data_IF_396241539658
#
_entry.id   IF_396241539658
#
_cell.length_a   1.000
_cell.length_b   1.000
_cell.length_c   1.000
_cell.angle_alpha   90.00
_cell.angle_beta   90.00
_cell.angle_gamma   90.00
#
_symmetry.space_group_name_H-M   'P 1'
#
loop_
_entity.id
_entity.type
_entity.pdbx_description
1 polymer ?
#
# COMPACT_ATOMS: atom_id res chain seq x y z
N UNK A 1 75.21 -18.50 -13.20
CA UNK A 1 74.02 -18.37 -13.49
C UNK A 1 73.00 -18.95 -12.56
N UNK A 2 72.33 -18.03 -12.15
CA UNK A 2 70.61 -18.70 -11.80
C UNK A 2 70.46 -20.06 -11.80
N UNK A 3 69.74 -20.66 -10.82
CA UNK A 3 68.24 -19.75 -9.71
C UNK A 3 67.67 -21.12 -8.75
N UNK A 4 67.11 -21.17 -7.32
CA UNK A 4 66.96 -20.43 -6.99
C UNK A 4 65.86 -21.26 -5.81
N UNK A 5 66.51 -20.30 -4.68
CA UNK A 5 65.88 -20.99 -3.09
C UNK A 5 64.51 -21.04 -3.32
N UNK A 6 63.73 -21.88 -3.04
CA UNK A 6 62.18 -22.06 -2.93
C UNK A 6 61.83 -22.39 -1.00
N UNK A 7 61.72 -21.21 -0.85
CA UNK A 7 61.40 -20.81 0.62
C UNK A 7 59.89 -21.22 0.90
N UNK A 8 59.53 -22.34 1.53
CA UNK A 8 57.74 -22.27 1.79
C UNK A 8 57.53 -21.50 3.01
N UNK A 9 57.01 -20.43 2.83
CA UNK A 9 56.41 -20.24 3.92
C UNK A 9 54.29 -20.67 4.26
N UNK A 10 54.67 -20.56 5.22
CA UNK A 10 52.57 -21.22 5.79
C UNK A 10 51.79 -20.03 5.09
N UNK A 11 50.96 -20.36 5.00
CA UNK A 11 49.57 -19.50 4.59
C UNK A 11 48.88 -19.00 6.35
N UNK A 12 48.56 -17.60 6.02
CA UNK A 12 47.90 -17.36 7.51
C UNK A 12 46.39 -17.50 6.78
N UNK A 13 45.79 -18.29 6.99
CA UNK A 13 44.04 -18.35 7.28
C UNK A 13 43.49 -17.42 8.15
N UNK A 14 42.49 -16.61 7.85
CA UNK A 14 42.11 -16.27 8.88
C UNK A 14 42.19 -14.76 9.34
N UNK A 15 41.74 -13.90 8.37
CA UNK A 15 41.55 -12.64 8.88
C UNK A 15 40.61 -12.03 8.16
N UNK A 16 39.28 -11.63 8.79
CA UNK A 16 38.13 -11.18 8.44
C UNK A 16 37.50 -10.36 7.42
N UNK A 17 36.55 -11.51 6.39
CA UNK A 17 35.80 -10.51 5.80
C UNK A 17 34.10 -10.58 5.90
N UNK A 18 33.82 -10.25 7.12
CA UNK A 18 32.52 -10.23 7.71
C UNK A 18 32.27 -8.57 7.79
N UNK A 19 32.10 -7.99 6.92
CA UNK A 19 31.28 -6.81 6.76
C UNK A 19 31.09 -6.31 5.45
N UNK A 20 29.77 -6.45 5.49
CA UNK A 20 28.95 -5.34 5.50
C UNK A 20 27.61 -6.05 5.29
N UNK A 21 27.23 -6.57 7.20
CA UNK A 21 25.63 -6.19 7.43
C UNK A 21 25.13 -5.05 7.36
N UNK A 22 24.65 -4.46 6.53
CA UNK A 22 23.61 -3.36 6.98
C UNK A 22 22.37 -4.00 6.63
N UNK A 23 21.58 -4.17 7.40
CA UNK A 23 20.51 -4.89 7.74
C UNK A 23 19.83 -3.07 7.83
N UNK A 24 19.60 -2.38 6.82
CA UNK A 24 18.63 -1.03 7.15
C UNK A 24 17.49 -2.20 7.13
N UNK A 25 17.25 -1.82 9.08
CA UNK A 25 16.00 -1.96 9.49
C UNK A 25 15.21 -1.11 9.03
N UNK A 26 14.12 -1.68 8.27
CA UNK A 26 12.97 -0.31 8.10
C UNK A 26 12.63 -0.41 9.27
N UNK A 27 12.68 0.65 9.99
CA UNK A 27 12.09 0.98 11.47
C UNK A 27 10.24 0.69 10.89
N UNK A 28 9.38 -0.03 11.73
CA UNK A 28 7.90 -0.04 11.22
C UNK A 28 7.81 1.46 12.08
N UNK A 29 7.51 3.04 11.07
CA UNK A 29 7.08 3.80 11.42
C UNK A 29 5.35 3.97 11.43
N UNK A 30 4.77 2.79 11.23
CA UNK A 30 3.03 2.85 10.84
C UNK A 30 2.15 3.05 12.21
N UNK A 31 2.55 3.01 12.84
CA UNK A 31 1.78 3.24 14.31
C UNK A 31 2.34 5.10 14.76
N UNK A 32 3.09 5.48 14.32
CA UNK A 32 3.48 7.15 14.25
C UNK A 32 2.92 7.55 13.22
N UNK A 33 2.75 7.12 11.97
CA UNK A 33 1.94 7.74 11.02
C UNK A 33 0.57 7.71 11.39
N UNK A 34 0.05 6.52 11.88
CA UNK A 34 -1.41 6.60 12.32
C UNK A 34 -1.84 7.40 13.22
N UNK A 35 -1.08 7.69 13.87
CA UNK A 35 -1.47 8.88 14.99
C UNK A 35 -1.28 10.15 14.26
N UNK A 36 -0.39 10.57 13.51
CA UNK A 36 -0.72 11.65 12.39
C UNK A 36 -1.77 12.11 11.38
N UNK A 37 -2.06 10.56 11.00
CA UNK A 37 -3.35 10.41 10.41
C UNK A 37 -4.87 10.90 10.89
N UNK A 38 -4.60 10.32 12.45
CA UNK A 38 -5.75 10.77 13.37
C UNK A 38 -6.04 12.18 13.88
N UNK A 39 -4.32 12.70 14.11
CA UNK A 39 -4.41 14.12 14.52
C UNK A 39 -5.00 15.09 13.39
N UNK A 40 -5.25 14.56 12.22
CA UNK A 40 -5.43 15.48 10.76
C UNK A 40 -6.70 15.42 10.71
N UNK A 41 -7.60 13.87 10.98
CA UNK A 41 -8.59 13.58 10.99
C UNK A 41 -9.62 14.18 12.03
N UNK A 42 -9.21 14.30 13.21
CA UNK A 42 -9.61 15.44 14.56
C UNK A 42 -9.93 16.54 14.15
N UNK A 43 -8.47 17.19 13.37
CA UNK A 43 -8.96 18.59 13.49
C UNK A 43 -9.67 19.06 12.42
N UNK A 44 -9.62 18.23 11.53
CA UNK A 44 -10.81 18.49 9.64
C UNK A 44 -12.38 18.31 10.58
N UNK A 45 -12.53 17.69 11.60
CA UNK A 45 -13.89 16.82 12.08
C UNK A 45 -14.08 18.31 12.79
N UNK A 46 -13.06 18.92 14.09
CA UNK A 46 -13.16 20.35 14.90
C UNK A 46 -13.67 20.94 13.52
N UNK A 47 -13.13 21.78 12.12
CA UNK A 47 -13.14 22.64 11.41
C UNK A 47 -14.61 22.70 10.57
N UNK A 48 -14.50 21.27 10.56
CA UNK A 48 -16.20 20.84 10.01
C UNK A 48 -17.42 21.45 10.87
N UNK A 49 -17.13 21.16 11.92
CA UNK A 49 -18.24 21.52 13.21
C UNK A 49 -17.68 22.97 13.64
N UNK A 50 -16.73 23.21 13.32
CA UNK A 50 -16.76 25.22 13.52
C UNK A 50 -17.73 25.94 12.17
N UNK A 51 -17.48 25.04 11.04
CA UNK A 51 -18.57 25.45 9.52
C UNK A 51 -19.77 25.20 10.20
N UNK A 52 -20.29 24.28 11.08
CA UNK A 52 -21.65 24.59 11.30
C UNK A 52 -21.93 23.47 10.32
N UNK A 53 -21.38 22.33 10.04
CA UNK A 53 -21.63 20.85 9.92
C UNK A 53 -22.51 20.51 10.66
N UNK A 54 -23.72 20.03 11.04
CA UNK A 54 -24.37 18.76 12.04
C UNK A 54 -23.65 17.34 12.32
N UNK A 55 -23.45 17.14 11.14
CA UNK A 55 -22.38 15.88 11.22
C UNK A 55 -21.20 15.73 10.50
N UNK A 56 -19.91 15.15 10.66
CA UNK A 56 -18.89 15.30 9.43
C UNK A 56 -18.38 13.67 9.61
N UNK A 57 -17.59 13.21 8.39
CA UNK A 57 -16.64 11.88 8.61
C UNK A 57 -15.45 12.31 8.04
N UNK A 58 -14.31 11.74 8.15
CA UNK A 58 -13.22 11.83 7.41
C UNK A 58 -12.56 10.48 7.41
N UNK A 59 -12.17 9.95 5.81
CA UNK A 59 -11.40 9.09 5.54
C UNK A 59 -9.93 9.33 5.31
N UNK A 60 -9.27 8.84 5.75
CA UNK A 60 -7.60 8.97 5.46
C UNK A 60 -6.91 7.77 5.19
N UNK A 61 -6.06 7.89 3.98
CA UNK A 61 -5.23 6.34 3.91
C UNK A 61 -4.07 7.03 3.12
N UNK A 62 -2.75 5.91 3.42
CA UNK A 62 -1.46 5.66 3.22
C UNK A 62 -1.36 4.98 2.34
N UNK A 63 -0.75 4.49 0.95
CA UNK A 63 -0.71 3.47 0.53
C UNK A 63 1.01 3.31 -0.30
N UNK A 64 1.91 2.32 0.07
CA UNK A 64 2.62 1.99 -0.31
C UNK A 64 3.20 0.44 -1.35
N UNK A 65 3.33 0.55 -2.59
CA UNK A 65 3.65 -0.70 -3.48
C UNK A 65 4.68 -0.83 -4.12
N UNK A 66 5.00 -2.05 -4.22
CA UNK A 66 5.92 -2.43 -5.50
C UNK A 66 5.45 -3.34 -6.34
N UNK A 67 5.32 -3.42 -7.75
CA UNK A 67 4.81 -4.38 -8.44
C UNK A 67 5.52 -4.82 -9.52
N UNK A 68 6.27 -5.44 -9.77
CA UNK A 68 6.91 -6.05 -10.89
C UNK A 68 6.25 -7.04 -12.25
N UNK A 69 6.47 -6.81 -13.55
CA UNK A 69 5.88 -8.03 -14.20
C UNK A 69 6.81 -8.17 -15.16
N UNK A 70 7.00 -9.50 -15.91
CA UNK A 70 7.84 -10.28 -16.15
C UNK A 70 6.92 -10.95 -17.57
N UNK A 71 7.72 -11.64 -18.60
CA UNK A 71 7.17 -11.69 -19.59
C UNK A 71 8.16 -12.33 -20.67
N UNK A 72 7.99 -13.92 -20.87
CA UNK A 72 8.71 -14.35 -21.65
C UNK A 72 10.50 -14.11 -21.24
N UNK A 73 10.48 -14.52 -19.90
CA UNK A 73 11.84 -13.93 -19.50
C UNK A 73 12.23 -12.75 -19.33
N UNK A 74 12.07 -11.67 -19.61
CA UNK A 74 12.10 -10.49 -19.87
C UNK A 74 11.31 -9.30 -19.09
N UNK A 75 11.96 -8.54 -18.23
CA UNK A 75 11.49 -7.53 -17.10
C UNK A 75 10.48 -6.56 -18.11
N UNK A 76 8.84 -6.43 -17.86
CA UNK A 76 8.36 -5.76 -18.62
C UNK A 76 8.07 -4.61 -17.78
N UNK A 77 7.44 -4.77 -16.68
CA UNK A 77 7.73 -3.41 -15.37
C UNK A 77 8.26 -3.04 -14.17
N UNK A 78 8.64 -2.55 -13.63
CA UNK A 78 9.13 -1.88 -12.04
C UNK A 78 8.11 -0.91 -11.54
N UNK A 79 7.17 -1.36 -11.27
CA UNK A 79 6.52 0.06 -10.42
C UNK A 79 6.54 0.17 -9.44
N UNK A 80 6.84 1.66 -8.40
CA UNK A 80 6.63 1.70 -7.06
C UNK A 80 5.60 3.03 -6.86
N UNK A 81 4.66 2.41 -6.11
CA UNK A 81 3.59 3.32 -5.77
C UNK A 81 3.94 3.74 -4.40
N UNK A 82 3.13 5.10 -4.40
CA UNK A 82 3.05 5.85 -3.24
C UNK A 82 1.60 7.14 -2.88
N UNK A 83 0.96 6.37 -2.19
CA UNK A 83 -0.47 6.90 -2.66
C UNK A 83 -0.79 7.91 -0.85
N UNK A 84 -1.54 8.75 -1.13
CA UNK A 84 -2.34 9.08 0.25
C UNK A 84 -3.74 9.94 -0.22
N UNK A 85 -4.83 9.89 0.14
CA UNK A 85 -5.68 10.33 0.37
C UNK A 85 -6.51 11.03 1.54
N UNK A 86 -7.54 12.17 1.54
CA UNK A 86 -8.07 12.20 2.79
C UNK A 86 -9.32 12.54 2.02
N UNK A 87 -10.47 12.06 2.21
CA UNK A 87 -11.66 12.46 2.09
C UNK A 87 -12.85 13.31 3.30
N UNK A 88 -13.19 14.31 3.14
CA UNK A 88 -14.48 14.81 4.00
C UNK A 88 -15.08 15.13 3.48
N UNK A 89 -16.79 14.21 4.28
CA UNK A 89 -17.97 14.83 4.26
C UNK A 89 -18.56 15.25 5.11
N UNK A 90 -19.54 16.19 4.85
CA UNK A 90 -20.12 17.07 6.15
C UNK A 90 -21.41 16.79 5.25
N UNK A 91 -22.38 17.50 6.42
CA UNK A 91 -23.72 17.65 6.48
C UNK A 91 -24.26 18.44 7.13
N UNK A 92 -25.12 19.22 6.91
CA UNK A 92 -26.24 20.20 6.81
C UNK A 92 -27.48 19.76 7.23
N UNK A 93 -27.90 19.46 8.57
CA UNK A 93 -29.18 18.57 8.48
C UNK A 93 -28.99 17.32 7.14
N UNK A 94 -29.66 17.24 6.66
CA UNK A 94 -30.26 16.25 5.98
C UNK A 94 -29.37 16.44 4.19
N UNK A 95 -28.73 17.68 3.88
CA UNK A 95 -27.93 17.80 2.72
C UNK A 95 -26.37 17.19 3.10
N UNK A 96 -25.93 16.91 1.92
CA UNK A 96 -24.15 16.34 2.22
C UNK A 96 -23.64 16.97 1.00
N UNK A 97 -22.10 17.26 1.64
CA UNK A 97 -21.36 17.08 0.44
C UNK A 97 -19.85 16.79 0.89
N UNK A 98 -18.87 16.72 -0.09
CA UNK A 98 -17.96 15.61 0.31
C UNK A 98 -16.69 16.37 -0.61
N UNK A 99 -15.36 16.45 -0.28
CA UNK A 99 -14.24 16.73 -1.13
C UNK A 99 -12.87 15.86 -0.86
N UNK A 100 -12.09 15.93 -1.38
CA UNK A 100 -10.78 14.87 -0.67
C UNK A 100 -9.46 15.59 -1.38
N UNK A 101 -8.41 15.69 -1.45
CA UNK A 101 -7.08 15.70 -1.33
C UNK A 101 -6.18 14.75 -0.89
N UNK A 102 -4.54 14.81 -2.12
CA UNK A 102 -3.67 14.21 -1.54
C UNK A 102 -2.55 14.71 -1.13
N UNK A 103 -2.88 16.67 -0.61
CA UNK A 103 -2.13 17.31 -0.20
C UNK A 103 -2.47 17.25 1.40
N UNK A 104 -1.41 17.40 2.27
CA UNK A 104 -1.66 17.39 3.32
C UNK A 104 -0.89 18.58 4.01
N UNK A 105 -0.70 19.74 3.63
CA UNK A 105 -0.51 21.07 3.74
C UNK A 105 -1.59 21.52 3.88
N UNK A 106 -1.97 22.46 5.66
CA UNK A 106 -2.96 22.88 6.14
C UNK A 106 -4.17 23.55 5.89
N UNK A 107 -3.54 24.82 4.60
CA UNK A 107 -4.01 25.39 3.49
C UNK A 107 -5.08 24.32 2.42
N UNK A 108 -4.54 23.25 2.11
CA UNK A 108 -5.14 22.09 1.40
C UNK A 108 -6.06 21.61 2.04
N UNK A 109 -5.66 21.10 3.52
CA UNK A 109 -6.59 20.72 4.17
C UNK A 109 -8.46 21.63 4.80
N UNK A 110 -7.48 23.18 4.86
CA UNK A 110 -8.97 23.54 5.34
C UNK A 110 -9.82 24.48 3.85
N UNK A 111 -9.17 24.08 2.77
CA UNK A 111 -9.78 24.04 1.48
C UNK A 111 -10.54 23.21 1.52
N UNK A 112 -10.23 22.10 1.53
CA UNK A 112 -10.94 20.48 1.49
C UNK A 112 -12.36 20.79 2.12
N UNK A 113 -12.25 21.03 3.54
CA UNK A 113 -13.41 21.22 4.08
C UNK A 113 -14.45 21.93 3.95
N UNK A 114 -13.95 23.65 3.41
CA UNK A 114 -14.71 24.50 2.92
C UNK A 114 -15.44 24.11 1.52
N UNK A 115 -14.65 23.73 0.46
CA UNK A 115 -15.13 22.97 -0.24
C UNK A 115 -16.38 22.23 -0.05
N UNK A 116 -16.32 20.71 1.05
CA UNK A 116 -17.32 19.89 1.16
C UNK A 116 -18.96 20.90 1.63
N UNK A 117 -18.26 21.64 2.67
CA UNK A 117 -19.29 22.60 3.02
C UNK A 117 -20.10 23.83 2.15
N UNK A 118 -19.37 23.47 1.26
CA UNK A 118 -19.90 24.78 0.43
C UNK A 118 -20.93 24.25 -0.65
N UNK A 119 -20.45 23.08 -1.02
CA UNK A 119 -21.11 21.63 -1.49
C UNK A 119 -22.74 21.21 -0.72
N UNK A 120 -22.25 21.11 0.14
CA UNK A 120 -23.47 20.54 0.95
C UNK A 120 -24.96 21.54 1.24
N UNK A 121 -24.17 22.75 1.29
CA UNK A 121 -25.39 23.96 1.64
C UNK A 121 -25.82 24.30 -0.07
N UNK A 122 -25.37 23.97 -0.81
CA UNK A 122 -26.49 23.63 -2.62
C UNK A 122 -26.79 22.32 -2.79
N UNK A 123 -26.58 20.95 -1.93
CA UNK A 123 -27.28 20.33 -2.67
C UNK A 123 -28.76 19.87 -1.67
N UNK A 124 -29.38 19.46 -2.52
CA UNK A 124 -30.74 18.97 -1.87
C UNK A 124 -30.57 18.01 0.00
N UNK A 125 -32.05 18.03 0.20
CA UNK A 125 -32.06 17.50 1.61
C UNK A 125 -32.43 15.85 0.88
N UNK A 126 -31.58 14.93 1.46
CA UNK A 126 -32.04 13.27 1.46
C UNK A 126 -32.85 13.34 2.46
N UNK A 127 -33.28 12.09 2.71
CA UNK A 127 -34.14 11.73 4.25
C UNK A 127 -33.19 10.49 4.82
N UNK A 128 -32.66 9.79 3.82
CA UNK A 128 -31.50 8.82 4.04
C UNK A 128 -30.24 9.39 4.55
N UNK A 129 -29.84 10.51 4.43
CA UNK A 129 -28.44 11.30 4.43
C UNK A 129 -28.00 11.70 5.60
N UNK A 130 -27.18 10.80 6.30
CA UNK A 130 -26.42 10.84 8.27
C UNK A 130 -25.57 9.74 7.96
N UNK A 131 -24.93 10.23 9.12
CA UNK A 131 -24.13 9.15 9.58
C UNK A 131 -24.76 7.97 10.12
N UNK A 132 -24.06 6.73 10.39
CA UNK A 132 -25.21 5.37 10.96
C UNK A 132 -24.65 5.84 12.42
N UNK A 133 -26.04 5.56 12.93
CA UNK A 133 -26.16 5.56 14.14
C UNK A 133 -25.27 5.76 15.67
N UNK A 134 -25.00 6.39 16.57
CA UNK A 134 -23.93 6.32 17.03
C UNK A 134 -23.61 5.17 18.14
N UNK A 135 -24.74 4.23 18.42
CA UNK A 135 -24.98 3.42 19.30
C UNK A 135 -24.26 1.86 18.39
N UNK A 136 -24.32 2.10 16.72
CA UNK A 136 -24.19 0.92 15.46
C UNK A 136 -21.81 1.22 15.59
N UNK A 137 -21.85 2.16 16.24
CA UNK A 137 -19.92 2.67 16.25
C UNK A 137 -19.54 1.42 16.96
N UNK A 138 -18.25 0.97 16.12
CA UNK A 138 -17.72 -0.33 16.85
C UNK A 138 -16.78 0.45 17.91
N UNK A 139 -17.33 -0.47 19.28
CA UNK A 139 -16.51 0.03 20.58
C UNK A 139 -15.18 -1.22 20.84
N UNK A 140 -15.20 -2.22 20.44
CA UNK A 140 -14.22 -2.63 20.71
C UNK A 140 -13.19 -3.25 18.80
N UNK A 141 -11.64 -2.64 19.03
CA UNK A 141 -10.79 -3.11 17.74
C UNK A 141 -9.92 -4.66 17.95
N UNK A 142 -10.71 -5.76 17.94
CA UNK A 142 -9.68 -6.66 17.93
C UNK A 142 -8.28 -6.38 16.68
N UNK A 143 -7.55 -6.98 17.60
CA UNK A 143 -6.07 -7.31 16.09
C UNK A 143 -6.54 -8.26 15.35
N UNK A 144 -6.31 -7.83 14.56
CA UNK A 144 -6.60 -8.99 13.62
C UNK A 144 -5.05 -9.66 13.03
N UNK A 145 -4.14 -9.46 13.45
CA UNK A 145 -2.99 -9.25 13.13
C UNK A 145 -2.47 -9.24 11.59
N UNK A 146 -2.76 -7.89 11.00
CA UNK A 146 -2.85 -8.00 9.61
C UNK A 146 -1.81 -7.18 8.92
N UNK A 147 -0.49 -7.23 9.83
CA UNK A 147 0.62 -6.15 9.69
C UNK A 147 1.95 -6.96 9.82
N UNK A 148 2.11 -7.65 8.19
CA UNK A 148 3.81 -8.77 8.19
C UNK A 148 4.03 -8.18 6.92
N UNK A 149 4.89 -6.47 7.51
CA UNK A 149 6.07 -6.53 5.93
C UNK A 149 6.95 -6.97 5.75
N UNK A 150 6.75 -7.45 4.20
CA UNK A 150 7.76 -7.98 3.69
C UNK A 150 8.95 -6.94 3.10
N UNK A 151 10.25 -6.66 3.41
CA UNK A 151 11.72 -6.38 2.78
C UNK A 151 11.88 -7.09 1.86
N UNK A 152 11.00 -6.62 0.96
CA UNK A 152 11.09 -7.37 -0.90
C UNK A 152 11.23 -5.89 -1.60
N UNK A 153 12.48 -5.99 -2.40
CA UNK A 153 13.36 -4.57 -3.42
C UNK A 153 12.95 -4.75 -4.72
N UNK A 154 13.31 -4.44 -5.19
CA UNK A 154 12.77 -4.28 -6.71
C UNK A 154 13.68 -5.88 -7.68
N UNK A 155 14.67 -5.80 -7.11
CA UNK A 155 16.10 -6.77 -7.58
C UNK A 155 15.12 -8.24 -7.11
N UNK A 156 15.08 -8.23 -6.03
CA UNK A 156 14.20 -9.56 -5.50
C UNK A 156 13.10 -10.05 -6.07
N UNK A 157 11.97 -8.79 -5.95
CA UNK A 157 10.58 -8.91 -7.07
C UNK A 157 10.96 -9.76 -8.19
N UNK A 158 11.78 -8.75 -8.89
CA UNK A 158 12.65 -9.45 -10.72
C UNK A 158 12.29 -11.01 -10.63
N UNK A 159 13.46 -11.32 -9.09
CA UNK A 159 14.14 -12.63 -9.44
C UNK A 159 12.83 -13.74 -9.07
N UNK A 160 12.05 -13.16 -8.42
CA UNK A 160 11.03 -13.76 -7.76
C UNK A 160 9.64 -13.95 -9.18
N UNK A 161 9.65 -13.08 -9.99
CA UNK A 161 8.83 -13.21 -10.70
C UNK A 161 9.08 -13.89 -12.36
N UNK A 162 10.29 -13.68 -12.40
CA UNK A 162 11.16 -14.69 -13.57
C UNK A 162 11.42 -16.55 -13.04
N UNK A 163 11.63 -16.29 -11.46
CA UNK A 163 11.64 -17.98 -11.68
C UNK A 163 10.22 -18.69 -11.72
N UNK A 164 9.21 -18.00 -11.28
CA UNK A 164 7.87 -18.39 -11.25
C UNK A 164 7.66 -18.50 -12.21
N UNK A 165 7.86 -17.26 -13.62
CA UNK A 165 7.22 -17.76 -14.85
C UNK A 165 7.75 -18.85 -15.32
N UNK A 166 9.24 -18.90 -15.55
CA UNK A 166 10.75 -20.12 -15.43
C UNK A 166 9.96 -20.98 -15.07
N UNK A 167 9.76 -21.29 -13.77
CA UNK A 167 9.01 -22.79 -13.41
C UNK A 167 7.76 -22.96 -13.72
N UNK A 168 6.84 -22.47 -14.19
CA UNK A 168 5.29 -22.39 -14.69
C UNK A 168 5.97 -22.92 -16.66
N UNK A 169 6.84 -22.44 -17.37
CA UNK A 169 6.84 -22.37 -18.48
C UNK A 169 7.94 -23.82 -19.05
N UNK A 170 8.83 -24.10 -17.76
CA UNK A 170 9.67 -25.27 -18.10
C UNK A 170 9.01 -26.92 -17.66
N UNK A 171 7.46 -26.79 -17.28
CA UNK A 171 6.86 -27.81 -16.53
C UNK A 171 6.75 -28.81 -17.28
N UNK A 172 6.36 -28.34 -18.69
CA UNK A 172 5.75 -28.89 -19.97
C UNK A 172 6.30 -28.39 -21.13
N UNK A 173 6.92 -28.96 -22.76
CA UNK A 173 7.09 -28.25 -23.84
C UNK A 173 5.90 -27.82 -24.22
N UNK A 174 4.98 -28.78 -23.82
CA UNK A 174 3.21 -27.69 -24.51
C UNK A 174 2.76 -26.29 -24.05
N UNK A 175 3.46 -25.65 -22.90
CA UNK A 175 3.63 -24.52 -22.42
C UNK A 175 4.36 -23.99 -23.39
N UNK A 176 4.42 -23.27 -24.76
CA UNK A 176 4.93 -22.72 -25.37
C UNK A 176 5.09 -21.34 -25.65
N UNK A 177 4.04 -20.43 -25.27
CA UNK A 177 3.65 -19.23 -24.66
C UNK A 177 3.44 -17.97 -23.21
N UNK A 178 3.50 -17.29 -22.88
CA UNK A 178 3.18 -16.83 -21.55
C UNK A 178 2.51 -15.26 -21.47
N UNK A 179 1.52 -15.30 -20.65
CA UNK A 179 1.22 -13.93 -19.98
C UNK A 179 1.62 -12.81 -19.16
N UNK A 180 2.95 -13.91 -18.55
CA UNK A 180 3.62 -13.24 -17.89
C UNK A 180 3.71 -13.78 -16.35
N UNK A 181 4.23 -13.23 -15.36
CA UNK A 181 4.22 -13.52 -14.25
C UNK A 181 4.62 -12.19 -12.99
N UNK A 182 4.03 -11.90 -12.17
CA UNK A 182 4.18 -11.21 -11.19
C UNK A 182 4.54 -11.22 -10.08
N UNK A 183 5.24 -10.28 -8.84
CA UNK A 183 5.68 -10.41 -7.95
C UNK A 183 5.53 -8.68 -7.28
N UNK A 184 4.35 -9.00 -6.11
CA UNK A 184 3.80 -7.75 -5.64
C UNK A 184 3.88 -7.55 -4.04
N UNK A 185 4.30 -6.55 -3.41
CA UNK A 185 3.94 -6.39 -2.12
C UNK A 185 3.30 -4.96 -1.77
N UNK A 186 2.50 -4.63 -0.69
CA UNK A 186 1.85 -3.34 -0.30
C UNK A 186 1.70 -3.26 1.02
N UNK A 187 1.51 -2.24 1.30
CA UNK A 187 1.39 -1.64 2.62
C UNK A 187 0.43 -0.43 3.12
N UNK A 188 -0.84 -0.79 3.70
CA UNK A 188 -1.83 0.19 3.52
C UNK A 188 -2.22 0.31 5.17
N UNK A 189 -2.23 1.50 5.50
CA UNK A 189 -2.33 2.62 6.44
C UNK A 189 -3.90 3.33 6.27
N UNK A 190 -4.39 2.85 7.38
CA UNK A 190 -6.19 3.98 7.37
C UNK A 190 -6.36 4.82 8.61
N UNK A 191 -7.54 5.48 8.54
CA UNK A 191 -7.86 6.01 9.44
C UNK A 191 -9.24 6.51 8.89
N UNK A 192 -10.47 6.07 9.58
CA UNK A 192 -11.72 6.56 9.88
C UNK A 192 -11.95 7.55 10.95
N UNK A 193 -12.99 8.39 10.90
CA UNK A 193 -12.81 9.50 12.23
C UNK A 193 -14.34 10.29 11.72
N UNK A 194 -15.27 10.27 12.54
CA UNK A 194 -16.73 10.63 12.53
C UNK A 194 -16.99 11.79 13.51
N UNK A 195 -18.03 12.71 13.56
CA UNK A 195 -18.41 13.45 14.54
C UNK A 195 -19.31 13.24 15.59
N UNK A 196 -19.25 11.31 15.87
CA UNK A 196 -20.09 10.95 17.10
C UNK A 196 -18.78 10.72 18.15
N UNK A 197 -17.54 10.92 17.42
CA UNK A 197 -16.18 11.00 17.84
C UNK A 197 -15.79 9.36 17.88
N UNK A 198 -16.30 8.40 17.23
CA UNK A 198 -15.42 7.64 16.49
C UNK A 198 -14.63 7.38 15.89
N UNK A 199 -13.20 7.01 16.17
CA UNK A 199 -11.84 6.74 15.44
C UNK A 199 -11.66 5.54 15.28
N UNK A 200 -11.51 4.67 13.69
CA UNK A 200 -11.03 3.41 13.32
C UNK A 200 -9.46 3.98 12.71
N UNK A 201 -8.88 2.87 12.88
CA UNK A 201 -7.47 2.98 12.20
C UNK A 201 -7.21 1.45 12.23
N UNK A 202 -6.31 1.38 10.85
CA UNK A 202 -6.22 0.00 10.51
C UNK A 202 -4.74 -0.22 9.69
N UNK A 203 -3.78 -1.22 9.88
CA UNK A 203 -3.11 -0.88 9.24
C UNK A 203 -2.58 -2.52 8.43
N UNK A 204 -2.49 -2.58 7.11
CA UNK A 204 -2.76 -4.13 6.66
C UNK A 204 -1.19 -4.06 5.68
N UNK A 205 -0.96 -5.38 5.67
CA UNK A 205 -0.23 -5.85 4.52
C UNK A 205 -0.47 -6.55 3.10
N UNK A 206 -0.59 -6.16 2.06
CA UNK A 206 -0.61 -7.71 0.97
C UNK A 206 0.37 -7.96 0.01
N UNK A 207 0.51 -9.31 0.26
CA UNK A 207 1.68 -9.77 -1.01
C UNK A 207 0.59 -10.93 -2.16
N UNK A 208 1.32 -10.57 -3.18
CA UNK A 208 0.73 -11.46 -4.35
C UNK A 208 2.02 -11.92 -5.08
N UNK A 209 2.04 -13.37 -5.75
CA UNK A 209 2.97 -13.30 -6.82
C UNK A 209 1.72 -14.72 -7.31
N UNK A 210 1.95 -13.93 -9.16
CA UNK A 210 0.87 -14.76 -10.05
C UNK A 210 1.75 -15.43 -11.23
N UNK A 211 0.87 -15.75 -12.04
CA UNK A 211 1.79 -16.62 -13.34
C UNK A 211 0.83 -16.61 -14.14
N UNK A 212 0.50 -16.30 -15.67
CA UNK A 212 -0.24 -16.68 -16.17
C UNK A 212 0.38 -17.46 -17.43
N UNK A 213 0.15 -18.93 -17.78
CA UNK A 213 0.89 -19.08 -19.29
C UNK A 213 -0.46 -20.23 -20.05
N UNK A 214 0.49 -20.34 -21.28
CA UNK A 214 -0.48 -20.78 -22.53
C UNK A 214 -0.28 -21.64 -23.20
N UNK A 215 -0.79 -22.98 -22.97
CA UNK A 215 -0.97 -24.29 -23.89
C UNK A 215 -1.43 -23.94 -25.18
N UNK A 216 -0.72 -25.35 -25.52
CA UNK A 216 -1.72 -25.91 -26.74
C UNK A 216 -1.02 -25.01 -28.57
N UNK A 217 -1.58 -25.56 -29.30
CA UNK A 217 -1.23 -25.14 -30.26
C UNK A 217 -2.33 -24.56 -31.58
N UNK A 218 -2.19 -23.43 -32.22
CA UNK A 218 -3.66 -22.95 -33.28
C UNK A 218 -4.65 -22.71 -32.60
N UNK A 219 -5.37 -23.71 -32.84
CA UNK A 219 -7.10 -23.18 -32.27
C UNK A 219 -7.54 -23.72 -30.86
N UNK A 220 -6.08 -24.62 -30.66
CA UNK A 220 -6.14 -25.18 -29.46
C UNK A 220 -5.57 -24.78 -28.32
N UNK A 221 -4.84 -23.34 -28.51
CA UNK A 221 -4.37 -22.79 -27.52
C UNK A 221 -5.21 -22.32 -25.92
N UNK A 222 -5.07 -22.41 -24.88
CA UNK A 222 -5.66 -22.17 -23.69
C UNK A 222 -4.84 -21.30 -22.76
N UNK A 223 -5.66 -20.77 -21.88
CA UNK A 223 -5.05 -19.92 -20.85
C UNK A 223 -5.69 -20.19 -20.01
N UNK A 224 -5.06 -20.02 -19.01
CA UNK A 224 -6.14 -19.65 -17.53
C UNK A 224 -6.94 -18.83 -17.39
N UNK A 225 -8.18 -18.80 -17.01
CA UNK A 225 -9.07 -18.10 -16.52
C UNK A 225 -9.49 -17.83 -15.02
#
# INVERSE_FOLDING_TARGET
MMAGLSRTDPHPKDKALNALSSETRVTDDSLQRLDALTDISQRLLERARAAGATQAEVSCSEERGLDVNVRLGDVETVESTRDRGIAVTVYFGKRKGSASTADLQDASLESTVAQACAIARYTEDDAASGLADPELMARDFPDLDSWHPWALDADTAVDLALACEAAGRDADARISNSDGASASTGLSLSVYANSHGFIGRERGTHHSISCALIAGQGDGMQRDG
#
